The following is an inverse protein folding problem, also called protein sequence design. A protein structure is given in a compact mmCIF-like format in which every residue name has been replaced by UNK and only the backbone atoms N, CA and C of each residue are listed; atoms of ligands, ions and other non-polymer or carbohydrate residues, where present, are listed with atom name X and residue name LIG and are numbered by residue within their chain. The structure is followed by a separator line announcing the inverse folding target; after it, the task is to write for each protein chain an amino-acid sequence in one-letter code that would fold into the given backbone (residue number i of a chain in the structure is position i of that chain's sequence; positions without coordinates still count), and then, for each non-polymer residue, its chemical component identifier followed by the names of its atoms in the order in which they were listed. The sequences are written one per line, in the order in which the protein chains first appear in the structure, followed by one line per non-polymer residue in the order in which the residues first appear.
data_IF_939234157024
#
_entry.id   IF_939234157024
#
_cell.length_a   1.000
_cell.length_b   1.000
_cell.length_c   1.000
_cell.angle_alpha   90.00
_cell.angle_beta   90.00
_cell.angle_gamma   90.00
#
_symmetry.space_group_name_H-M   'P 1'
#
loop_
_entity.id
_entity.type
_entity.pdbx_description
1 polymer ?
#
# COMPACT_ATOMS: atom_id res chain seq x y z
N UNK A 1 8.59 -18.31 6.36
CA UNK A 1 8.30 -19.75 5.43
C UNK A 1 8.95 -18.92 4.28
N UNK A 2 10.25 -19.43 3.45
CA UNK A 2 10.70 -19.08 2.19
C UNK A 2 9.87 -19.34 1.01
N UNK A 3 9.64 -18.58 0.37
CA UNK A 3 8.32 -18.73 -0.70
C UNK A 3 8.97 -19.72 -1.85
N UNK A 4 8.42 -20.76 -2.12
CA UNK A 4 8.57 -21.50 -3.02
C UNK A 4 8.96 -21.07 -4.65
N UNK A 5 9.79 -21.53 -5.16
CA UNK A 5 10.10 -20.92 -6.53
C UNK A 5 9.07 -20.40 -7.64
N UNK A 6 8.53 -22.09 -7.54
CA UNK A 6 6.51 -21.90 -8.15
C UNK A 6 5.25 -21.25 -7.84
N UNK A 7 5.19 -20.85 -6.48
CA UNK A 7 4.78 -20.03 -5.61
C UNK A 7 4.93 -18.58 -6.14
N UNK A 8 6.12 -18.22 -6.46
CA UNK A 8 6.47 -16.62 -7.17
C UNK A 8 6.23 -16.80 -8.96
N UNK A 9 6.10 -17.88 -9.16
CA UNK A 9 5.76 -17.80 -10.49
C UNK A 9 4.14 -18.02 -11.18
N UNK A 10 3.33 -18.41 -9.94
CA UNK A 10 2.39 -18.77 -10.24
C UNK A 10 1.51 -17.01 -9.59
N UNK A 11 2.18 -16.48 -8.58
CA UNK A 11 1.92 -14.54 -8.08
C UNK A 11 2.11 -13.76 -9.09
N UNK A 12 3.04 -13.89 -10.05
CA UNK A 12 3.30 -13.46 -11.20
C UNK A 12 2.13 -13.49 -12.09
N UNK A 13 1.80 -14.79 -12.84
CA UNK A 13 0.76 -15.01 -13.56
C UNK A 13 -0.30 -14.61 -13.07
N UNK A 14 -0.89 -14.83 -11.77
CA UNK A 14 -1.73 -13.80 -11.15
C UNK A 14 -1.83 -12.59 -11.47
N UNK A 15 -1.14 -11.57 -10.85
CA UNK A 15 -0.28 -10.26 -11.14
C UNK A 15 -0.66 -9.75 -12.48
N UNK A 16 -0.03 -10.69 -13.53
CA UNK A 16 -0.44 -10.26 -15.19
C UNK A 16 -1.61 -10.38 -15.11
N UNK A 17 -2.65 -11.46 -14.99
CA UNK A 17 -4.00 -11.76 -14.90
C UNK A 17 -4.70 -10.55 -14.96
N UNK A 18 -4.76 -10.17 -13.34
CA UNK A 18 -5.10 -8.90 -12.33
C UNK A 18 -4.80 -7.76 -13.57
N UNK A 19 -3.66 -7.53 -14.02
CA UNK A 19 -3.82 -6.56 -14.85
C UNK A 19 -4.15 -6.26 -16.04
N UNK A 20 -4.19 -7.67 -16.29
CA UNK A 20 -4.94 -7.57 -17.80
C UNK A 20 -6.06 -7.61 -17.47
N UNK A 21 -7.45 -8.33 -17.11
CA UNK A 21 -8.47 -8.49 -16.61
C UNK A 21 -9.48 -7.51 -16.08
N UNK A 22 -8.73 -6.80 -14.53
CA UNK A 22 -9.09 -5.60 -14.34
C UNK A 22 -9.70 -4.74 -14.72
N UNK A 23 -8.93 -4.11 -15.72
CA UNK A 23 -9.29 -3.22 -17.17
C UNK A 23 -10.74 -3.55 -17.63
N UNK A 24 -10.73 -5.10 -18.37
CA UNK A 24 -11.72 -5.29 -18.89
C UNK A 24 -13.11 -5.46 -18.40
N UNK A 25 -12.88 -5.15 -16.67
CA UNK A 25 -13.82 -5.44 -16.07
C UNK A 25 -14.39 -4.02 -15.82
N UNK A 26 -13.56 -3.00 -15.83
CA UNK A 26 -14.50 -1.59 -15.84
C UNK A 26 -14.52 -1.41 -17.25
N UNK A 27 -13.92 -1.27 -17.91
CA UNK A 27 -14.83 -1.38 -19.46
C UNK A 27 -16.33 -1.83 -19.19
N UNK A 28 -16.55 -2.83 -18.76
CA UNK A 28 -17.81 -3.83 -18.40
C UNK A 28 -18.57 -2.77 -18.01
N UNK A 29 -18.15 -2.64 -17.03
CA UNK A 29 -19.07 -1.46 -15.90
C UNK A 29 -19.64 -0.21 -16.79
N UNK A 30 -18.35 0.57 -17.34
CA UNK A 30 -18.44 1.71 -17.65
C UNK A 30 -19.55 1.60 -19.08
N UNK A 31 -19.53 0.61 -20.06
CA UNK A 31 -20.26 0.24 -20.84
C UNK A 31 -22.16 -0.30 -20.29
N UNK A 32 -21.77 -1.09 -19.18
CA UNK A 32 -23.43 -1.01 -18.97
C UNK A 32 -24.07 0.40 -18.15
N UNK A 33 -23.44 1.24 -17.22
CA UNK A 33 -23.59 2.33 -16.79
C UNK A 33 -23.97 3.28 -17.88
N UNK A 34 -23.40 3.33 -19.01
CA UNK A 34 -23.62 3.97 -20.39
C UNK A 34 -24.92 3.71 -21.38
N UNK A 35 -25.20 2.48 -21.39
CA UNK A 35 -26.44 2.20 -21.53
C UNK A 35 -27.45 2.35 -20.79
N UNK A 36 -27.33 1.79 -19.79
CA UNK A 36 -29.05 2.05 -18.46
C UNK A 36 -29.08 3.57 -18.47
N UNK A 37 -27.70 5.04 -18.80
CA UNK A 37 -28.16 6.02 -18.58
C UNK A 37 -28.74 6.58 -19.95
N UNK A 38 -28.67 5.81 -21.09
CA UNK A 38 -29.42 6.42 -21.92
C UNK A 38 -28.10 7.18 -23.17
N UNK A 39 -27.13 6.78 -22.49
CA UNK A 39 -25.92 7.77 -22.98
C UNK A 39 -25.40 7.16 -24.37
N UNK A 40 -25.39 5.97 -24.39
CA UNK A 40 -25.14 4.73 -25.39
C UNK A 40 -25.77 3.46 -25.67
N UNK A 41 -25.95 3.70 -26.93
CA UNK A 41 -26.54 2.30 -27.54
C UNK A 41 -25.14 1.39 -28.29
N UNK A 42 -25.66 -0.19 -28.17
CA UNK A 42 -24.16 -0.93 -27.70
C UNK A 42 -24.17 -1.26 -29.55
N UNK A 43 -25.44 -0.31 -30.62
CA UNK A 43 -24.86 0.02 -32.08
C UNK A 43 -23.73 0.56 -32.27
N UNK A 44 -23.45 1.77 -31.34
CA UNK A 44 -23.14 3.01 -31.66
C UNK A 44 -21.63 2.60 -31.47
N UNK A 45 -21.23 1.80 -30.44
CA UNK A 45 -19.62 1.50 -30.02
C UNK A 45 -18.80 0.53 -31.53
N UNK A 46 -17.55 1.31 -31.76
CA UNK A 46 -16.95 0.59 -32.69
C UNK A 46 -16.36 0.00 -31.99
N UNK A 47 -15.40 -0.94 -32.53
CA UNK A 47 -14.49 -2.39 -31.99
C UNK A 47 -12.95 -1.02 -31.89
N UNK A 48 -12.64 -0.12 -32.49
CA UNK A 48 -11.82 0.87 -32.21
C UNK A 48 -11.79 1.60 -30.71
N UNK A 49 -12.46 2.18 -30.47
CA UNK A 49 -14.06 2.67 -29.55
C UNK A 49 -13.82 1.73 -28.23
N UNK A 50 -13.89 0.62 -28.33
CA UNK A 50 -13.97 -0.77 -27.43
C UNK A 50 -12.20 -0.45 -27.32
N UNK A 51 -11.15 -0.88 -27.85
CA UNK A 51 -10.15 -1.16 -27.78
C UNK A 51 -9.14 0.29 -27.19
N UNK A 52 -10.13 1.56 -27.61
CA UNK A 52 -9.50 2.64 -27.20
C UNK A 52 -9.65 2.64 -25.23
N UNK A 53 -11.23 2.54 -24.99
CA UNK A 53 -11.45 2.49 -23.87
C UNK A 53 -11.07 1.60 -22.97
N UNK A 54 -10.71 0.11 -23.74
CA UNK A 54 -9.49 -0.73 -23.06
C UNK A 54 -8.42 0.10 -22.27
N UNK A 55 -7.69 0.76 -23.39
CA UNK A 55 -6.16 1.38 -23.38
C UNK A 55 -6.34 2.68 -22.24
N UNK A 56 -7.32 2.92 -22.00
CA UNK A 56 -7.23 4.17 -21.31
C UNK A 56 -7.88 3.61 -19.82
N UNK A 57 -8.29 2.62 -19.89
CA UNK A 57 -8.51 1.79 -18.35
C UNK A 57 -7.10 1.46 -17.76
N UNK A 58 -6.41 0.93 -18.96
CA UNK A 58 -5.23 0.17 -18.42
C UNK A 58 -4.09 0.87 -18.26
N UNK A 59 -3.90 1.99 -18.83
CA UNK A 59 -2.73 3.23 -18.61
C UNK A 59 -3.75 3.55 -17.23
N UNK A 60 -4.74 3.78 -16.92
CA UNK A 60 -5.50 4.29 -15.85
C UNK A 60 -5.05 3.52 -14.61
N UNK A 61 -5.42 2.23 -14.94
CA UNK A 61 -5.26 1.50 -13.46
C UNK A 61 -3.23 1.27 -13.08
N UNK A 62 -2.70 1.46 -14.25
CA UNK A 62 -1.25 1.35 -14.33
C UNK A 62 -1.10 2.37 -13.35
N UNK A 63 -1.22 3.94 -14.12
CA UNK A 63 -0.96 4.91 -13.13
C UNK A 63 -1.61 4.83 -11.83
N UNK A 64 -2.78 4.59 -11.74
CA UNK A 64 -2.96 4.85 -10.18
C UNK A 64 -2.37 3.85 -9.28
N UNK A 65 -1.86 2.61 -9.86
CA UNK A 65 -1.47 1.53 -9.12
C UNK A 65 0.27 2.09 -8.93
N UNK A 66 0.92 2.85 -9.39
CA UNK A 66 1.80 3.50 -9.42
C UNK A 66 1.97 4.80 -8.58
N UNK A 67 1.19 5.59 -8.43
CA UNK A 67 0.40 6.25 -7.72
C UNK A 67 0.94 6.12 -6.66
N UNK A 68 -0.18 4.71 -5.87
CA UNK A 68 -0.48 4.45 -4.52
C UNK A 68 1.16 3.77 -4.47
N UNK A 69 1.70 2.90 -5.18
CA UNK A 69 2.77 2.27 -4.72
C UNK A 69 3.51 3.65 -4.06
N UNK A 70 3.65 4.77 -5.40
CA UNK A 70 4.84 5.97 -4.95
C UNK A 70 4.64 6.83 -3.40
N UNK A 71 3.36 6.70 -3.42
CA UNK A 71 2.34 7.68 -1.81
C UNK A 71 2.54 6.82 -0.98
N UNK A 72 2.76 5.50 -0.85
CA UNK A 72 2.88 4.29 0.08
C UNK A 72 4.10 4.42 0.36
N UNK A 73 5.19 4.74 -0.05
CA UNK A 73 7.01 4.75 -0.56
C UNK A 73 7.10 5.71 0.14
N UNK A 74 6.48 7.48 -0.44
CA UNK A 74 6.62 8.58 0.17
C UNK A 74 6.34 8.32 1.64
N UNK A 75 5.05 8.34 2.10
CA UNK A 75 4.64 7.84 3.39
C UNK A 75 5.41 7.24 4.21
N UNK A 76 6.00 6.35 3.89
CA UNK A 76 7.04 5.19 4.63
C UNK A 76 8.53 6.12 5.05
N UNK A 77 8.96 6.87 4.04
CA UNK A 77 9.87 7.78 4.14
C UNK A 77 10.04 8.85 5.20
N UNK A 78 8.63 9.52 4.95
CA UNK A 78 8.28 10.50 5.64
C UNK A 78 8.15 10.44 7.13
N UNK A 79 7.85 9.17 7.32
CA UNK A 79 6.74 9.46 8.90
C UNK A 79 7.69 8.20 9.47
N UNK A 80 8.36 7.22 8.69
CA UNK A 80 9.58 6.25 9.60
C UNK A 80 10.52 7.15 10.55
N UNK A 81 11.53 8.39 10.32
CA UNK A 81 12.46 9.07 10.77
C UNK A 81 11.65 9.72 12.20
N UNK A 82 10.77 10.62 11.96
CA UNK A 82 9.99 10.96 12.98
C UNK A 82 9.45 10.16 14.31
N UNK A 83 8.74 8.72 13.75
CA UNK A 83 8.48 7.62 14.79
C UNK A 83 9.45 6.76 15.74
N UNK A 84 10.87 6.99 14.78
CA UNK A 84 11.39 6.35 15.15
C UNK A 84 12.58 7.27 16.16
N UNK A 85 12.31 8.38 15.91
CA UNK A 85 13.31 9.37 16.93
C UNK A 85 12.29 10.04 18.34
N UNK A 86 10.77 9.52 18.53
CA UNK A 86 10.02 9.80 19.50
C UNK A 86 10.42 8.75 19.88
N UNK A 87 10.96 7.30 20.07
CA UNK A 87 10.66 6.20 20.61
C UNK A 87 12.55 6.53 21.17
N UNK A 88 13.13 6.96 20.65
CA UNK A 88 15.12 7.01 21.05
C UNK A 88 14.51 8.12 22.28
N UNK A 89 13.75 9.00 21.84
CA UNK A 89 13.66 10.15 23.13
C UNK A 89 12.91 9.94 24.80
N UNK A 90 12.03 8.54 24.41
CA UNK A 90 11.28 8.03 25.44
C UNK A 90 12.36 6.53 25.88
N UNK A 91 12.76 6.02 25.39
CA UNK A 91 13.98 5.31 26.10
C UNK A 91 15.45 6.33 27.11
N UNK A 92 15.09 7.32 26.49
CA UNK A 92 16.58 7.93 27.22
C UNK A 92 16.07 9.05 28.31
N UNK A 93 14.75 8.98 28.78
CA UNK A 93 13.68 9.40 29.57
C UNK A 93 13.48 8.59 30.75
N UNK A 94 13.49 7.32 30.60
CA UNK A 94 13.08 5.92 31.59
C UNK A 94 14.46 5.45 31.68
N UNK A 95 15.71 6.14 31.78
CA UNK A 95 17.00 5.20 32.15
C UNK A 95 17.63 6.21 33.15
N UNK A 96 17.12 7.46 33.73
CA UNK A 96 18.06 8.08 34.61
C UNK A 96 17.24 8.24 35.92
N UNK A 97 16.13 7.43 36.52
CA UNK A 97 15.81 6.91 37.43
C UNK A 97 16.05 5.71 38.10
N UNK A 98 16.91 5.39 38.71
CA UNK A 98 17.80 4.18 38.93
C UNK A 98 19.12 3.70 39.68
N UNK A 99 19.93 4.48 40.57
CA UNK A 99 20.50 3.85 41.12
C UNK A 99 21.95 5.06 41.77
N UNK A 100 21.45 5.29 43.35
CA UNK A 100 22.68 5.25 44.26
C UNK A 100 21.88 6.08 45.79
N UNK A 101 21.17 5.12 46.48
CA UNK A 101 21.75 5.45 48.04
C UNK A 101 21.70 3.80 48.61
N UNK A 102 22.52 3.32 48.43
CA UNK A 102 22.52 1.81 49.11
C UNK A 102 22.88 2.06 50.62
N UNK A 103 21.77 1.31 51.15
CA UNK A 103 22.13 0.86 52.63
C UNK A 103 23.39 0.63 53.38
N UNK A 104 22.81 0.96 54.97
CA UNK A 104 24.17 -0.14 55.95
C UNK A 104 25.26 0.88 55.98
N UNK A 105 25.97 1.18 57.13
CA UNK A 105 26.41 0.55 58.30
C UNK A 105 26.57 1.66 59.68
N UNK A 106 26.20 1.36 60.73
CA UNK A 106 27.12 1.61 61.85
C UNK A 106 25.90 1.80 63.55
N UNK A 107 26.39 0.44 63.44
CA UNK A 107 25.72 0.42 65.01
C UNK A 107 26.50 1.22 66.38
N UNK A 108 26.56 1.16 67.53
CA UNK A 108 27.15 1.31 69.09
C UNK A 108 27.11 3.06 69.18
N UNK A 109 26.15 4.16 69.87
CA UNK A 109 26.76 4.57 71.37
C UNK A 109 25.79 5.42 71.66
N UNK A 110 25.69 4.86 73.35
CA UNK A 110 25.24 5.77 74.73
C UNK A 110 24.00 5.99 74.75
#
# INVERSE_FOLDING_TARGET
MPVSPSQKRIALLVIGLVILFAPALFVLATLEFLILSGNLALSDISLLEFVELYLIDLVLFVLLGYGVYRLTFWLIQDRLPDALATVDETEVAGATDDTETSGTVSEEQS
#
